data_IF_030778929097
#
_entry.id   IF_030778929097
#
_cell.length_a   1.000
_cell.length_b   1.000
_cell.length_c   1.000
_cell.angle_alpha   90.00
_cell.angle_beta   90.00
_cell.angle_gamma   90.00
#
_symmetry.space_group_name_H-M   'P 1'
#
loop_
_entity.id
_entity.type
_entity.pdbx_description
1 polymer ?
#
# COMPACT_ATOMS: atom_id res chain seq x y z
N UNK A 1 -0.28 19.40 -34.57
CA UNK A 1 0.34 19.05 -33.49
C UNK A 1 1.78 19.59 -33.77
N UNK A 2 2.59 20.33 -33.35
CA UNK A 2 4.02 20.56 -33.20
C UNK A 2 5.22 20.89 -31.90
N UNK A 3 4.29 20.01 -30.96
CA UNK A 3 4.98 20.06 -29.53
C UNK A 3 6.22 18.64 -29.49
N UNK A 4 6.95 19.87 -29.14
CA UNK A 4 8.14 18.42 -29.25
C UNK A 4 8.82 17.86 -27.92
N UNK A 5 8.25 19.02 -26.49
CA UNK A 5 8.67 18.83 -25.16
C UNK A 5 7.20 19.17 -24.74
N UNK A 6 6.44 18.18 -23.61
CA UNK A 6 5.87 17.95 -22.64
C UNK A 6 6.75 18.07 -21.29
N UNK A 7 6.64 18.62 -20.34
CA UNK A 7 6.78 19.03 -18.89
C UNK A 7 5.71 19.00 -17.91
N UNK A 8 5.33 17.84 -17.37
CA UNK A 8 4.10 17.66 -16.69
C UNK A 8 4.82 17.16 -15.19
N UNK A 9 3.98 17.63 -14.26
CA UNK A 9 4.70 17.21 -12.93
C UNK A 9 4.04 15.86 -12.20
N UNK A 10 4.54 15.24 -11.44
CA UNK A 10 4.26 13.57 -11.29
C UNK A 10 3.09 13.37 -10.52
N UNK A 11 2.92 14.09 -9.45
CA UNK A 11 1.95 13.77 -8.20
C UNK A 11 0.48 14.31 -8.48
N UNK A 12 -0.48 13.75 -8.88
CA UNK A 12 -1.56 14.23 -9.58
C UNK A 12 -1.81 14.60 -11.18
N UNK A 13 -0.84 14.58 -11.52
CA UNK A 13 -0.97 14.39 -13.50
C UNK A 13 -0.29 13.12 -13.91
N UNK A 14 0.82 12.79 -13.06
CA UNK A 14 1.68 11.11 -13.82
C UNK A 14 1.01 10.10 -12.83
N UNK A 15 0.52 10.40 -11.58
CA UNK A 15 0.48 9.25 -10.15
C UNK A 15 -0.62 9.84 -9.83
N UNK A 16 -2.14 8.54 -9.44
CA UNK A 16 -3.61 9.37 -9.04
C UNK A 16 -2.90 9.92 -7.88
N UNK A 17 -1.35 10.16 -7.47
CA UNK A 17 -1.53 10.43 -6.08
C UNK A 17 -2.12 9.43 -4.50
N UNK A 18 -2.39 8.36 -4.87
CA UNK A 18 -2.49 7.07 -4.28
C UNK A 18 -1.34 6.20 -4.02
N UNK A 19 -0.39 6.94 -2.49
CA UNK A 19 0.36 5.44 -2.40
C UNK A 19 -0.03 4.31 -1.94
N UNK A 20 0.42 3.10 -1.96
CA UNK A 20 -0.26 1.69 -2.18
C UNK A 20 1.25 1.43 -1.73
N UNK A 21 1.42 0.57 -0.58
CA UNK A 21 2.40 -0.89 -0.15
C UNK A 21 1.95 -1.71 -1.27
N UNK A 22 3.58 -1.95 -1.52
CA UNK A 22 3.06 -3.48 -2.84
C UNK A 22 4.03 -4.34 -2.01
N UNK A 23 5.14 -4.57 -1.30
CA UNK A 23 5.97 -5.39 -0.79
C UNK A 23 6.60 -4.79 0.41
N UNK A 24 6.55 -6.41 1.67
CA UNK A 24 6.93 -5.58 2.84
C UNK A 24 8.50 -6.65 3.41
N UNK A 25 9.14 -6.07 3.46
CA UNK A 25 10.79 -7.16 3.70
C UNK A 25 11.02 -7.09 5.44
N UNK A 26 11.12 -8.50 5.99
CA UNK A 26 11.47 -8.47 7.28
C UNK A 26 12.94 -9.66 7.27
N UNK A 27 13.11 -9.76 8.36
CA UNK A 27 14.46 -10.97 8.48
C UNK A 27 13.97 -12.12 8.08
N UNK A 28 12.68 -12.46 8.22
CA UNK A 28 12.10 -14.11 7.82
C UNK A 28 11.80 -13.98 6.04
N UNK A 29 10.94 -13.25 5.56
CA UNK A 29 10.42 -13.11 4.50
C UNK A 29 10.08 -11.98 3.63
N UNK A 30 9.97 -11.72 2.39
CA UNK A 30 8.91 -10.86 1.60
C UNK A 30 7.73 -11.34 1.10
N UNK A 31 6.57 -10.23 1.85
CA UNK A 31 5.47 -10.80 1.64
C UNK A 31 4.82 -9.47 0.67
N UNK A 32 4.60 -9.80 -0.28
CA UNK A 32 3.61 -9.16 -1.26
C UNK A 32 2.27 -8.62 -1.00
N UNK A 33 2.34 -7.71 -1.46
CA UNK A 33 0.96 -6.91 -0.54
C UNK A 33 0.01 -6.30 -1.74
N UNK A 34 -1.22 -7.42 -2.41
CA UNK A 34 -1.91 -6.94 -3.39
C UNK A 34 -3.10 -5.96 -3.00
N UNK A 35 -3.53 -5.57 -3.87
CA UNK A 35 -4.40 -4.41 -3.62
C UNK A 35 -4.08 -2.83 -4.44
N UNK A 36 -4.99 -1.73 -4.38
CA UNK A 36 -4.25 -0.55 -4.95
C UNK A 36 -5.30 0.08 -4.68
N UNK A 37 -4.57 1.29 -4.55
CA UNK A 37 -5.57 3.01 -3.95
C UNK A 37 -5.71 2.35 -2.71
N UNK A 38 -6.52 3.03 -1.86
CA UNK A 38 -7.26 3.15 -1.01
C UNK A 38 -8.50 2.35 -0.17
N UNK A 39 -8.71 1.32 -1.33
CA UNK A 39 -9.63 0.12 -1.12
C UNK A 39 -8.93 -0.79 -0.10
N UNK A 40 -9.87 -0.86 1.16
CA UNK A 40 -9.35 -1.89 2.14
C UNK A 40 -9.50 -3.25 1.44
N UNK A 41 -9.37 -3.63 0.54
CA UNK A 41 -9.17 -5.05 0.01
C UNK A 41 -7.81 -5.32 -0.85
N UNK A 42 -7.47 -6.39 -0.99
CA UNK A 42 -6.55 -7.49 -1.02
C UNK A 42 -6.23 -8.69 -0.24
N UNK A 43 -4.72 -8.57 -0.01
CA UNK A 43 -4.07 -9.86 0.52
C UNK A 43 -2.68 -10.00 0.74
N UNK A 44 -2.22 -10.14 1.82
CA UNK A 44 -0.95 -10.63 2.07
C UNK A 44 -0.33 -11.86 1.44
N UNK A 45 0.02 -11.88 0.94
CA UNK A 45 1.21 -13.21 0.44
C UNK A 45 2.77 -13.32 0.67
N UNK A 46 3.16 -14.36 0.55
CA UNK A 46 4.57 -14.93 0.58
C UNK A 46 4.89 -15.04 -0.45
N UNK A 47 6.03 -15.04 -1.32
CA UNK A 47 6.82 -15.28 -1.78
C UNK A 47 6.77 -16.36 -2.58
N UNK A 48 5.91 -17.42 -2.21
CA UNK A 48 5.60 -18.73 -2.79
C UNK A 48 4.10 -18.55 -2.90
N UNK A 49 3.49 -17.73 -3.04
CA UNK A 49 2.13 -17.20 -3.37
C UNK A 49 1.26 -17.83 -2.23
N UNK A 50 1.65 -18.29 -1.46
CA UNK A 50 0.71 -18.73 0.06
C UNK A 50 0.08 -17.42 0.77
N UNK A 51 -0.81 -17.51 1.47
CA UNK A 51 -1.41 -16.28 1.62
C UNK A 51 -0.68 -16.36 3.39
N UNK A 52 0.21 -15.14 3.51
CA UNK A 52 1.16 -14.38 4.43
C UNK A 52 -0.02 -14.15 5.98
N UNK A 53 0.61 -14.91 6.91
CA UNK A 53 -1.23 -14.38 8.07
C UNK A 53 -0.13 -13.81 9.18
N UNK A 54 -0.65 -13.13 9.86
CA UNK A 54 -0.17 -12.24 10.82
C UNK A 54 0.36 -13.21 12.66
N UNK A 55 -0.81 -14.02 12.33
CA UNK A 55 -0.59 -15.45 13.65
C UNK A 55 0.89 -16.17 13.00
N UNK A 56 1.41 -16.56 12.03
CA UNK A 56 2.53 -17.42 11.55
C UNK A 56 3.43 -16.52 11.06
N UNK A 57 3.82 -14.99 11.65
CA UNK A 57 4.96 -14.57 11.64
C UNK A 57 5.12 -13.36 12.47
N UNK A 58 5.67 -13.43 13.19
CA UNK A 58 5.80 -12.16 14.51
C UNK A 58 6.59 -11.16 13.89
N UNK A 59 7.60 -11.13 12.98
CA UNK A 59 8.19 -10.08 12.30
C UNK A 59 7.30 -9.36 11.49
N UNK A 60 6.55 -9.44 10.82
CA UNK A 60 4.95 -9.05 9.34
C UNK A 60 3.69 -8.36 11.08
N UNK A 61 4.13 -9.32 11.96
CA UNK A 61 2.76 -8.76 12.80
C UNK A 61 3.35 -6.94 13.68
N UNK A 62 4.51 -7.40 14.11
CA UNK A 62 5.06 -6.44 14.58
C UNK A 62 4.92 -5.57 13.50
N UNK A 63 5.60 -5.25 12.53
CA UNK A 63 5.90 -4.25 11.52
C UNK A 63 4.63 -3.74 11.16
N UNK A 64 3.29 -4.05 11.56
CA UNK A 64 1.83 -3.72 10.84
C UNK A 64 1.39 -2.99 12.28
N UNK A 65 1.66 -3.51 13.32
CA UNK A 65 1.28 -2.72 14.44
C UNK A 65 2.26 -1.62 14.58
N UNK A 66 3.69 -1.95 14.71
CA UNK A 66 4.14 -0.46 14.37
C UNK A 66 3.91 0.46 13.23
N UNK A 67 3.50 0.27 12.11
CA UNK A 67 3.15 1.08 11.25
C UNK A 67 1.69 1.40 11.67
N UNK A 68 0.57 0.98 12.00
CA UNK A 68 -0.58 1.49 12.85
C UNK A 68 -0.43 2.27 13.43
N UNK A 69 0.24 1.99 14.94
CA UNK A 69 0.56 3.06 15.91
C UNK A 69 1.77 4.76 15.30
N UNK A 70 2.55 4.16 14.51
CA UNK A 70 3.67 5.43 14.55
C UNK A 70 2.85 6.31 12.94
N UNK A 71 1.29 6.56 13.18
CA UNK A 71 0.81 7.32 11.61
C UNK A 71 -0.66 7.67 12.36
N UNK A 72 -0.48 9.10 12.03
CA UNK A 72 -1.74 10.06 12.43
C UNK A 72 -2.78 10.00 11.17
N UNK A 73 -2.37 9.37 10.03
CA UNK A 73 -3.42 8.75 9.02
C UNK A 73 -4.69 7.96 9.26
N UNK A 74 -6.00 8.63 8.71
CA UNK A 74 -6.95 8.06 9.44
C UNK A 74 -7.82 7.67 7.69
N UNK A 75 -7.86 6.52 7.47
CA UNK A 75 -9.16 5.77 6.54
C UNK A 75 -10.15 6.01 6.61
N UNK A 76 -10.78 6.87 5.89
CA UNK A 76 -12.55 7.08 5.77
C UNK A 76 -13.06 7.06 4.69
N UNK A 77 -14.61 5.96 4.81
CA UNK A 77 -15.22 6.16 3.32
C UNK A 77 -16.54 7.28 3.83
N UNK A 78 -16.20 7.80 2.27
CA UNK A 78 -17.61 8.73 2.12
C UNK A 78 -18.04 8.29 0.50
N UNK A 79 -19.18 7.80 1.48
CA UNK A 79 -20.29 7.07 0.10
C UNK A 79 -19.07 5.71 -0.32
N UNK A 80 -19.10 6.08 -1.68
CA UNK A 80 -18.14 4.81 -2.14
C UNK A 80 -16.81 5.08 -2.76
N UNK A 81 -16.14 5.97 -2.11
CA UNK A 81 -14.88 6.58 -2.06
C UNK A 81 -14.08 6.33 -0.93
N UNK A 82 -12.85 5.95 -0.79
CA UNK A 82 -11.82 5.80 0.47
C UNK A 82 -11.10 7.32 0.43
N UNK A 83 -11.22 7.54 1.50
CA UNK A 83 -9.61 9.06 1.35
C UNK A 83 -9.12 8.55 2.66
N UNK A 84 -7.50 9.18 2.43
CA UNK A 84 -6.83 9.66 3.54
C UNK A 84 -6.65 10.70 4.38
N UNK A 85 -6.81 10.65 5.27
CA UNK A 85 -6.75 12.35 6.37
C UNK A 85 -5.55 12.06 6.99
#
# INVERSE_FOLDING_TARGET
GSTTVICSDKTGTLTENQMTVRIIWTPGESVDVAGSGYVPAGGLFRTDGQPATLESDAALRWSMLAGAACNEAALTRDGDRWTIT
#
